data_IF_983222320408
#
_entry.id   IF_983222320408
#
_cell.length_a   1.000
_cell.length_b   1.000
_cell.length_c   1.000
_cell.angle_alpha   90.00
_cell.angle_beta   90.00
_cell.angle_gamma   90.00
#
_symmetry.space_group_name_H-M   'P 1'
#
loop_
_entity.id
_entity.type
_entity.pdbx_description
1 polymer ?
#
# COMPACT_ATOMS: atom_id res chain seq x y z
N UNK A 1 -36.73 12.36 39.29
CA UNK A 1 -35.41 13.41 39.38
C UNK A 1 -34.00 12.85 38.70
N UNK A 2 -34.26 11.81 37.80
CA UNK A 2 -33.01 10.96 37.41
C UNK A 2 -32.70 11.60 36.00
N UNK A 3 -33.49 11.44 35.29
CA UNK A 3 -32.74 11.81 33.65
C UNK A 3 -32.50 12.48 32.92
N UNK A 4 -33.07 13.79 33.92
CA UNK A 4 -31.81 15.19 33.08
C UNK A 4 -30.59 15.47 33.84
N UNK A 5 -29.86 15.03 35.32
CA UNK A 5 -28.55 14.61 36.03
C UNK A 5 -27.63 13.60 35.07
N UNK A 6 -28.34 12.60 34.82
CA UNK A 6 -27.85 11.58 33.93
C UNK A 6 -27.49 12.21 32.74
N UNK A 7 -28.02 12.49 31.37
CA UNK A 7 -27.88 13.17 30.71
C UNK A 7 -26.77 14.13 30.83
N UNK A 8 -26.92 15.21 31.62
CA UNK A 8 -25.78 15.56 32.26
C UNK A 8 -24.64 15.42 32.16
N UNK A 9 -24.31 14.16 33.04
CA UNK A 9 -23.50 13.24 33.30
C UNK A 9 -22.84 12.74 32.22
N UNK A 10 -23.32 12.21 31.58
CA UNK A 10 -22.90 11.83 30.10
C UNK A 10 -22.17 12.63 28.91
N UNK A 11 -22.80 13.76 29.23
CA UNK A 11 -22.31 14.26 28.27
C UNK A 11 -20.69 15.49 29.10
N UNK A 12 -20.50 15.14 29.87
CA UNK A 12 -19.51 15.80 30.75
C UNK A 12 -18.28 14.78 30.37
N UNK A 13 -18.84 13.27 30.60
CA UNK A 13 -17.95 11.91 30.26
C UNK A 13 -17.37 12.01 28.91
N UNK A 14 -18.66 12.60 27.67
CA UNK A 14 -17.96 12.44 26.23
C UNK A 14 -17.26 14.38 25.52
N UNK A 15 -17.01 14.82 26.92
CA UNK A 15 -16.26 15.75 26.48
C UNK A 15 -14.50 15.99 26.97
N UNK A 16 -14.93 14.92 28.21
CA UNK A 16 -13.36 14.29 28.77
C UNK A 16 -12.52 14.07 27.68
N UNK A 17 -13.85 12.57 27.38
CA UNK A 17 -13.06 11.66 26.28
C UNK A 17 -12.60 12.85 24.86
N UNK A 18 -13.54 13.30 24.27
CA UNK A 18 -12.64 14.52 23.90
C UNK A 18 -11.75 15.40 23.97
N UNK A 19 -11.43 16.01 24.95
CA UNK A 19 -10.64 16.59 25.51
C UNK A 19 -9.58 15.62 25.11
N UNK A 20 -9.48 14.73 26.11
CA UNK A 20 -8.28 13.75 25.93
C UNK A 20 -7.57 13.35 24.62
N UNK A 21 -8.31 13.42 23.58
CA UNK A 21 -7.90 12.96 22.28
C UNK A 21 -7.80 13.87 21.70
N UNK A 22 -7.91 14.79 21.56
CA UNK A 22 -7.55 16.29 21.03
C UNK A 22 -6.30 16.70 22.02
N UNK A 23 -5.70 16.07 22.64
CA UNK A 23 -4.65 16.98 23.84
C UNK A 23 -5.07 18.30 24.36
N UNK A 24 -6.12 18.50 24.25
CA UNK A 24 -6.32 20.27 24.93
C UNK A 24 -6.66 20.26 26.73
N UNK A 25 -5.48 21.19 26.69
CA UNK A 25 -5.28 21.50 28.06
C UNK A 25 -6.58 22.67 28.62
N UNK A 26 -7.57 22.66 28.07
CA UNK A 26 -8.53 23.94 28.20
C UNK A 26 -9.17 22.81 29.25
N UNK A 27 -9.78 23.86 29.83
CA UNK A 27 -10.90 23.52 31.81
C UNK A 27 -12.27 23.77 31.14
N UNK A 28 -12.67 24.64 30.21
CA UNK A 28 -13.70 25.32 29.55
C UNK A 28 -14.04 24.34 28.48
N UNK A 29 -15.68 24.03 28.53
CA UNK A 29 -16.77 23.95 27.51
C UNK A 29 -16.31 24.33 26.26
N UNK A 30 -16.09 25.51 26.06
CA UNK A 30 -16.56 25.99 24.63
C UNK A 30 -15.00 25.89 24.40
N UNK A 31 -14.03 26.19 25.26
CA UNK A 31 -12.22 25.97 24.57
C UNK A 31 -12.06 24.93 24.13
N UNK A 32 -12.58 23.74 24.82
CA UNK A 32 -12.33 21.93 24.40
C UNK A 32 -13.09 21.74 23.14
N UNK A 33 -14.17 22.29 22.63
CA UNK A 33 -15.10 22.05 21.51
C UNK A 33 -13.99 22.74 20.29
N UNK A 34 -13.31 24.12 20.26
CA UNK A 34 -12.60 25.06 19.49
C UNK A 34 -11.31 24.09 19.25
N UNK A 35 -10.97 23.49 20.50
CA UNK A 35 -9.70 22.78 20.35
C UNK A 35 -9.47 21.56 19.27
N UNK A 36 -10.92 21.24 19.64
CA UNK A 36 -11.38 20.08 18.90
C UNK A 36 -11.45 20.41 17.38
N UNK A 37 -12.09 21.39 17.11
CA UNK A 37 -12.57 21.75 15.63
C UNK A 37 -11.30 22.24 15.40
N UNK A 38 -10.19 22.72 16.11
CA UNK A 38 -8.98 22.89 14.94
C UNK A 38 -7.90 21.66 14.73
N UNK A 39 -8.15 21.01 16.03
CA UNK A 39 -7.71 19.43 15.62
C UNK A 39 -7.98 18.77 14.48
N UNK A 40 -9.51 18.64 14.05
CA UNK A 40 -10.13 18.03 13.35
C UNK A 40 -9.64 18.96 12.11
N UNK A 41 -9.56 20.27 11.92
CA UNK A 41 -8.81 20.62 10.72
C UNK A 41 -7.56 20.60 10.17
N UNK A 42 -6.48 20.50 11.25
CA UNK A 42 -4.97 19.58 11.33
C UNK A 42 -4.89 18.70 10.72
N UNK A 43 -5.84 18.02 10.76
CA UNK A 43 -6.01 16.36 11.11
C UNK A 43 -6.43 15.93 9.50
N UNK A 44 -7.48 16.47 8.72
CA UNK A 44 -7.84 16.96 7.33
C UNK A 44 -6.26 17.53 6.54
N UNK A 45 -5.96 18.33 6.95
CA UNK A 45 -5.26 19.23 6.21
C UNK A 45 -4.02 18.49 6.05
N UNK A 46 -3.77 17.41 7.28
CA UNK A 46 -2.57 16.47 7.21
C UNK A 46 -2.58 15.13 6.20
N UNK A 47 -3.57 15.23 6.26
CA UNK A 47 -4.57 13.72 5.19
C UNK A 47 -3.96 14.39 3.94
N UNK A 48 -4.69 15.95 3.38
CA UNK A 48 -4.64 16.04 2.40
C UNK A 48 -2.60 16.41 1.76
N UNK A 49 -2.36 16.92 2.57
CA UNK A 49 -0.45 16.15 2.69
C UNK A 49 0.06 15.11 2.11
N UNK A 50 -0.46 14.13 3.10
CA UNK A 50 -0.19 13.41 3.00
C UNK A 50 -0.42 12.38 1.61
N UNK A 51 -1.78 12.51 1.07
CA UNK A 51 -2.28 12.45 -0.21
C UNK A 51 -1.70 12.99 -1.57
N UNK A 52 -1.16 13.97 -1.19
CA UNK A 52 -0.48 14.82 -1.89
C UNK A 52 1.22 14.21 -2.15
N UNK A 53 1.72 13.79 -1.26
CA UNK A 53 2.90 13.18 -1.25
C UNK A 53 3.41 12.17 -1.77
N UNK A 54 2.28 11.06 -1.46
CA UNK A 54 2.02 9.74 -1.81
C UNK A 54 1.54 10.07 -3.73
N UNK A 55 0.61 11.31 -4.46
CA UNK A 55 0.90 11.36 -5.43
C UNK A 55 1.66 12.25 -6.07
N UNK A 56 2.49 12.87 -5.60
CA UNK A 56 3.57 12.82 -6.39
C UNK A 56 4.80 12.08 -6.15
N UNK A 57 5.06 11.34 -5.16
CA UNK A 57 5.82 10.30 -5.66
C UNK A 57 5.44 9.46 -6.32
N UNK A 58 3.99 9.20 -6.70
CA UNK A 58 3.83 8.38 -7.81
C UNK A 58 3.59 8.72 -8.92
N UNK A 59 4.08 10.62 -8.96
CA UNK A 59 4.11 11.33 -10.61
C UNK A 59 5.96 11.55 -10.65
N UNK A 60 6.76 10.87 -9.59
CA UNK A 60 7.81 10.85 -10.08
C UNK A 60 8.25 9.97 -10.46
N UNK A 61 7.54 8.56 -10.44
CA UNK A 61 7.72 7.18 -10.62
C UNK A 61 6.47 7.58 -12.37
N UNK A 62 6.77 7.80 -13.60
CA UNK A 62 6.14 7.60 -14.62
C UNK A 62 5.18 6.13 -14.66
N UNK A 63 5.39 5.22 -13.70
CA UNK A 63 4.62 3.63 -13.83
C UNK A 63 2.89 3.25 -13.24
N UNK A 64 2.61 4.30 -12.68
CA UNK A 64 1.22 4.31 -12.08
C UNK A 64 0.14 4.04 -12.80
N UNK A 65 -0.07 3.15 -13.83
CA UNK A 65 -0.98 3.29 -14.68
C UNK A 65 -1.37 1.57 -14.65
N UNK A 66 -0.87 0.91 -14.12
CA UNK A 66 -1.58 -0.24 -14.28
C UNK A 66 -1.95 -0.94 -12.67
N UNK A 67 -3.18 -1.50 -12.92
CA UNK A 67 -4.12 -1.97 -12.03
C UNK A 67 -3.19 -3.52 -10.78
N UNK A 68 -1.77 -3.10 -10.76
CA UNK A 68 -1.23 -4.48 -10.61
C UNK A 68 0.35 -4.49 -9.64
N UNK A 69 0.26 -4.24 -8.10
CA UNK A 69 1.44 -3.95 -7.47
C UNK A 69 2.62 -4.95 -7.71
N UNK A 70 3.82 -4.62 -8.15
CA UNK A 70 4.86 -5.64 -7.79
C UNK A 70 5.86 -4.96 -7.20
N UNK A 71 6.61 -6.28 -5.68
CA UNK A 71 7.51 -5.73 -5.02
C UNK A 71 8.27 -6.93 -5.23
N UNK A 72 9.78 -6.61 -5.04
CA UNK A 72 10.71 -7.27 -5.50
C UNK A 72 11.87 -7.47 -4.49
N UNK A 73 12.01 -8.14 -3.22
CA UNK A 73 13.20 -8.24 -2.48
C UNK A 73 14.24 -8.91 -2.85
N UNK A 74 15.76 -8.52 -2.38
CA UNK A 74 16.60 -9.61 -2.39
C UNK A 74 16.87 -10.33 -1.05
N UNK A 75 17.06 -11.59 -1.59
CA UNK A 75 16.98 -12.56 -0.44
C UNK A 75 18.54 -13.32 -0.14
N UNK A 76 18.75 -14.44 0.26
CA UNK A 76 20.29 -14.95 0.51
C UNK A 76 20.78 -15.49 -0.30
N UNK A 77 19.44 -16.13 -1.60
CA UNK A 77 20.21 -17.25 -2.70
C UNK A 77 18.84 -16.71 -3.58
N UNK A 78 18.90 -15.36 -3.71
CA UNK A 78 18.17 -14.64 -5.22
C UNK A 78 17.02 -13.35 -4.67
N UNK A 79 15.63 -13.82 -5.54
CA UNK A 79 14.83 -12.69 -5.15
C UNK A 79 13.29 -13.36 -4.96
N UNK A 80 12.86 -12.41 -3.81
CA UNK A 80 11.34 -12.92 -3.32
C UNK A 80 10.68 -11.74 -4.15
N UNK A 81 9.61 -12.37 -5.30
CA UNK A 81 9.18 -11.39 -5.99
C UNK A 81 7.46 -11.64 -5.72
N UNK A 82 7.01 -10.78 -5.51
CA UNK A 82 5.26 -10.44 -5.13
C UNK A 82 4.66 -9.66 -6.02
N UNK A 83 3.64 -10.29 -6.76
CA UNK A 83 2.88 -9.58 -7.80
C UNK A 83 1.08 -9.34 -7.37
N UNK A 84 0.72 -8.59 -6.87
CA UNK A 84 -0.71 -8.26 -6.46
C UNK A 84 -1.87 -7.73 -7.88
N UNK A 85 -2.68 -8.43 -7.77
CA UNK A 85 -3.73 -7.21 -8.54
C UNK A 85 -5.48 -7.68 -8.06
N UNK A 86 -6.29 -6.46 -7.81
CA UNK A 86 -7.54 -6.95 -7.20
C UNK A 86 -8.67 -7.29 -8.02
N UNK A 87 -7.88 -7.93 -9.77
CA UNK A 87 -8.78 -8.52 -10.21
C UNK A 87 -7.86 -9.35 -10.92
N UNK A 88 -8.29 -10.54 -10.91
CA UNK A 88 -8.17 -11.66 -12.07
C UNK A 88 -7.56 -11.69 -13.53
N UNK A 89 -6.63 -11.22 -13.80
CA UNK A 89 -6.42 -11.14 -15.27
C UNK A 89 -6.04 -12.57 -16.03
N UNK A 90 -7.07 -13.05 -17.24
CA UNK A 90 -6.68 -14.26 -18.25
C UNK A 90 -5.35 -13.41 -19.01
N UNK A 91 -4.23 -14.46 -18.81
CA UNK A 91 -3.14 -14.72 -19.42
C UNK A 91 -1.84 -13.95 -18.75
N UNK A 92 -2.19 -13.10 -17.64
CA UNK A 92 -1.15 -12.38 -16.93
C UNK A 92 -0.24 -13.35 -16.16
N UNK A 93 -0.36 -14.56 -15.39
CA UNK A 93 0.61 -15.50 -14.96
C UNK A 93 1.45 -15.71 -16.00
N UNK A 94 0.69 -15.91 -17.32
CA UNK A 94 1.64 -16.67 -18.43
C UNK A 94 3.01 -15.60 -18.87
N UNK A 95 2.43 -14.06 -18.82
CA UNK A 95 3.41 -12.80 -19.32
C UNK A 95 4.42 -12.86 -18.07
N UNK A 96 4.03 -12.61 -17.13
CA UNK A 96 5.07 -12.87 -15.90
C UNK A 96 6.30 -13.57 -15.83
N UNK A 97 5.66 -15.48 -16.26
CA UNK A 97 6.52 -16.18 -16.41
C UNK A 97 7.34 -16.08 -17.35
N UNK A 98 6.76 -16.05 -18.60
CA UNK A 98 7.85 -15.53 -19.74
C UNK A 98 8.73 -14.27 -19.78
N UNK A 99 8.43 -13.43 -18.33
CA UNK A 99 9.51 -12.59 -18.30
C UNK A 99 10.53 -12.76 -17.31
N UNK A 100 10.25 -14.12 -16.64
CA UNK A 100 10.89 -15.12 -15.73
C UNK A 100 12.35 -15.71 -16.99
N UNK A 101 11.52 -16.45 -17.66
CA UNK A 101 12.36 -16.84 -18.85
C UNK A 101 13.25 -15.90 -19.03
N UNK A 102 12.61 -14.75 -19.56
CA UNK A 102 13.55 -14.07 -20.39
C UNK A 102 14.55 -13.44 -19.49
N UNK A 103 14.71 -13.34 -18.49
CA UNK A 103 15.34 -12.65 -17.34
C UNK A 103 16.20 -14.11 -17.08
N UNK A 104 16.37 -15.34 -17.44
CA UNK A 104 16.91 -16.35 -16.61
C UNK A 104 16.68 -16.50 -15.31
N UNK A 105 15.51 -15.73 -14.79
CA UNK A 105 15.43 -16.59 -13.67
C UNK A 105 15.37 -17.49 -13.37
N UNK A 106 15.90 -18.68 -12.58
CA UNK A 106 15.54 -20.16 -11.88
C UNK A 106 14.72 -20.31 -10.81
N UNK A 107 13.19 -20.38 -11.08
CA UNK A 107 12.32 -20.53 -9.89
C UNK A 107 12.56 -21.62 -9.24
N UNK A 108 12.47 -21.59 -7.93
CA UNK A 108 12.63 -22.07 -6.76
C UNK A 108 11.76 -22.54 -5.69
N UNK A 109 10.61 -21.88 -5.97
CA UNK A 109 9.15 -21.75 -5.07
C UNK A 109 8.80 -21.02 -5.65
N UNK A 110 6.95 -20.99 -5.96
CA UNK A 110 6.03 -20.23 -6.75
C UNK A 110 5.00 -20.36 -5.91
N UNK A 111 3.98 -19.59 -5.49
CA UNK A 111 2.33 -19.92 -4.91
C UNK A 111 1.81 -18.83 -5.49
N UNK A 112 0.70 -19.83 -6.39
CA UNK A 112 -0.06 -18.69 -6.94
C UNK A 112 -1.84 -18.52 -6.31
N UNK A 113 -2.45 -17.84 -6.42
CA UNK A 113 -4.08 -17.57 -6.37
C UNK A 113 -4.29 -16.60 -7.41
N UNK A 114 -5.88 -17.24 -8.25
CA UNK A 114 -5.77 -16.77 -9.81
C UNK A 114 -7.51 -16.89 -9.28
N UNK A 115 -8.14 -16.68 -8.11
CA UNK A 115 -9.44 -16.65 -7.96
C UNK A 115 -10.50 -15.69 -8.03
N UNK A 116 -10.78 -14.90 -7.13
CA UNK A 116 -11.29 -13.12 -7.58
C UNK A 116 -10.14 -12.46 -7.98
N UNK A 117 -9.07 -12.34 -7.36
CA UNK A 117 -7.75 -11.54 -7.20
C UNK A 117 -6.70 -12.40 -7.84
N UNK A 118 -5.57 -11.89 -8.36
CA UNK A 118 -4.40 -12.50 -9.14
C UNK A 118 -3.31 -11.97 -7.75
N UNK A 119 -2.68 -13.19 -7.09
CA UNK A 119 -1.74 -13.02 -6.40
C UNK A 119 -0.47 -14.16 -7.37
N UNK A 120 0.75 -13.61 -7.19
CA UNK A 120 1.58 -14.81 -7.36
C UNK A 120 3.04 -13.81 -6.57
N UNK A 121 3.37 -15.21 -5.84
CA UNK A 121 4.45 -15.07 -4.61
C UNK A 121 5.93 -15.50 -5.24
N UNK A 122 6.63 -15.53 -5.83
CA UNK A 122 7.66 -16.57 -6.24
C UNK A 122 9.41 -16.31 -5.79
N UNK A 123 10.08 -17.57 -5.38
CA UNK A 123 11.59 -17.22 -5.28
C UNK A 123 12.48 -17.57 -6.28
N UNK A 124 12.96 -16.65 -6.85
CA UNK A 124 13.75 -16.54 -8.16
C UNK A 124 15.01 -16.65 -7.68
N UNK A 125 16.07 -18.14 -8.03
CA UNK A 125 17.16 -18.03 -7.79
C UNK A 125 18.24 -17.53 -8.63
N UNK A 126 19.12 -16.82 -7.86
CA UNK A 126 20.53 -16.24 -8.95
C UNK A 126 21.49 -17.15 -9.43
N UNK A 127 21.37 -17.07 -10.67
CA UNK A 127 22.57 -17.82 -11.03
C UNK A 127 23.70 -17.38 -10.93
N UNK A 128 24.68 -17.92 -10.41
CA UNK A 128 26.35 -18.39 -10.26
C UNK A 128 27.09 -17.76 -11.00
N UNK A 129 26.79 -17.46 -12.54
CA UNK A 129 27.71 -16.77 -13.56
C UNK A 129 27.21 -15.83 -13.86
N UNK A 130 27.77 -14.45 -13.91
CA UNK A 130 28.40 -13.63 -14.12
C UNK A 130 27.34 -12.31 -13.60
N UNK A 131 27.68 -10.94 -12.98
CA UNK A 131 26.63 -10.04 -12.86
C UNK A 131 25.55 -10.59 -11.34
N UNK A 132 26.17 -9.67 -10.67
CA UNK A 132 24.91 -9.63 -9.56
C UNK A 132 23.42 -8.86 -10.10
N UNK A 133 22.24 -9.45 -10.09
CA UNK A 133 21.29 -9.13 -11.11
C UNK A 133 20.43 -8.10 -9.75
N UNK A 134 20.34 -6.96 -9.86
CA UNK A 134 19.46 -5.84 -9.30
C UNK A 134 18.09 -6.17 -9.32
N UNK A 135 17.83 -5.83 -7.73
CA UNK A 135 16.10 -6.61 -7.87
C UNK A 135 15.29 -5.51 -8.43
N UNK A 136 16.24 -4.51 -8.71
CA UNK A 136 15.55 -3.26 -9.80
C UNK A 136 15.09 -3.96 -11.20
N UNK A 137 16.17 -4.34 -11.62
CA UNK A 137 16.22 -4.93 -12.74
C UNK A 137 14.82 -5.74 -13.10
N UNK A 138 15.25 -6.85 -11.99
CA UNK A 138 13.75 -8.03 -12.27
C UNK A 138 12.44 -7.22 -11.84
N UNK A 139 12.64 -6.33 -10.89
CA UNK A 139 11.05 -5.38 -10.85
C UNK A 139 10.94 -4.50 -12.06
N UNK A 140 11.88 -3.90 -12.46
CA UNK A 140 11.53 -3.31 -14.16
C UNK A 140 11.06 -4.62 -14.95
N UNK A 141 11.70 -5.45 -15.11
CA UNK A 141 11.36 -6.39 -16.33
C UNK A 141 10.07 -6.76 -16.05
N UNK A 142 9.32 -7.29 -14.59
CA UNK A 142 8.20 -8.14 -14.19
C UNK A 142 7.25 -6.69 -14.91
N UNK A 143 7.18 -5.32 -14.22
CA UNK A 143 6.59 -4.36 -14.62
C UNK A 143 6.17 -4.03 -16.08
N UNK A 144 7.54 -4.10 -17.24
CA UNK A 144 7.60 -4.14 -18.47
C UNK A 144 6.66 -4.95 -19.00
N UNK A 145 6.89 -6.24 -18.50
CA UNK A 145 5.89 -7.67 -19.56
C UNK A 145 4.09 -7.26 -18.84
N UNK A 146 3.78 -6.89 -17.71
CA UNK A 146 2.57 -6.35 -16.82
C UNK A 146 2.16 -4.94 -17.87
N UNK A 147 2.86 -4.48 -18.32
CA UNK A 147 2.78 -3.32 -19.34
C UNK A 147 2.56 -3.86 -20.68
N UNK A 148 3.09 -4.42 -21.67
CA UNK A 148 3.03 -5.12 -22.64
C UNK A 148 1.72 -6.09 -22.61
N UNK A 149 1.27 -6.81 -21.65
CA UNK A 149 0.21 -7.34 -21.52
C UNK A 149 -0.96 -6.54 -21.80
N UNK A 150 -1.06 -5.32 -21.34
CA UNK A 150 -2.06 -4.45 -20.87
C UNK A 150 -2.60 -3.98 -22.32
N UNK A 151 -1.40 -3.19 -23.08
CA UNK A 151 -1.13 -2.83 -24.54
C UNK A 151 -1.79 -4.07 -25.54
N UNK A 152 -1.75 -5.36 -24.71
CA UNK A 152 -2.20 -6.68 -26.21
C UNK A 152 -3.31 -6.57 -25.73
N UNK A 153 -4.25 -6.06 -24.76
CA UNK A 153 -5.54 -6.73 -24.36
C UNK A 153 -6.66 -5.43 -24.62
#
# INVERSE_FOLDING_TARGET
MGSREQKRAALYEKLQQLRSVTNSTALNKTSIIVDASKYIEELKQKVKRLDKEITSLQSSSDQNSLPVQVTVETVENGFLINVFSEKNYPGLLVTILEAFEELGLDVLDARVSCSDSFHLEAVGGENQGHDSMDAQVVKQAVLQAIKNWNERS
#
